data_IF_714728245182
#
_entry.id   IF_714728245182
#
_cell.length_a   1.000
_cell.length_b   1.000
_cell.length_c   1.000
_cell.angle_alpha   90.00
_cell.angle_beta   90.00
_cell.angle_gamma   90.00
#
_symmetry.space_group_name_H-M   'P 1'
#
loop_
_entity.id
_entity.type
_entity.pdbx_description
1 polymer ?
#
# COMPACT_ATOMS: atom_id res chain seq x y z
N UNK A 1 -40.17 -44.47 -61.16
CA UNK A 1 -39.24 -43.36 -60.66
C UNK A 1 -39.69 -43.00 -59.27
N UNK A 2 -38.72 -43.28 -58.23
CA UNK A 2 -39.09 -43.30 -57.39
C UNK A 2 -38.01 -42.43 -56.33
N UNK A 3 -38.42 -40.75 -56.15
CA UNK A 3 -37.62 -39.79 -55.46
C UNK A 3 -37.30 -40.55 -53.97
N UNK A 4 -36.15 -40.35 -53.80
CA UNK A 4 -35.49 -40.59 -52.37
C UNK A 4 -35.51 -39.04 -51.47
N UNK A 5 -36.28 -38.74 -50.43
CA UNK A 5 -35.68 -37.48 -49.99
C UNK A 5 -34.95 -37.98 -48.75
N UNK A 6 -33.38 -37.48 -48.46
CA UNK A 6 -32.37 -37.64 -47.75
C UNK A 6 -33.32 -36.38 -46.71
N UNK A 7 -33.37 -37.25 -45.29
CA UNK A 7 -33.32 -35.57 -44.33
C UNK A 7 -31.97 -35.41 -43.74
N UNK A 8 -32.12 -34.38 -43.80
CA UNK A 8 -30.42 -33.43 -43.39
C UNK A 8 -31.15 -33.05 -41.86
N UNK A 9 -30.26 -33.72 -40.99
CA UNK A 9 -30.62 -33.42 -39.57
C UNK A 9 -29.59 -32.28 -39.13
N UNK A 10 -29.48 -31.18 -38.71
CA UNK A 10 -29.23 -29.62 -38.59
C UNK A 10 -28.73 -29.91 -37.29
N UNK A 11 -27.69 -30.24 -36.02
CA UNK A 11 -27.22 -30.16 -35.31
C UNK A 11 -27.14 -28.64 -34.55
N UNK A 12 -27.81 -28.25 -33.65
CA UNK A 12 -27.47 -26.84 -33.26
C UNK A 12 -26.03 -26.93 -32.15
N UNK A 13 -25.13 -26.48 -32.66
CA UNK A 13 -24.21 -26.09 -31.30
C UNK A 13 -24.41 -24.77 -30.71
N UNK A 14 -25.42 -24.77 -29.21
CA UNK A 14 -25.43 -23.75 -27.98
C UNK A 14 -24.08 -23.59 -28.30
N UNK A 15 -23.42 -22.54 -28.30
CA UNK A 15 -22.44 -22.03 -27.65
C UNK A 15 -22.79 -21.57 -26.49
N UNK A 16 -21.90 -22.01 -25.33
CA UNK A 16 -21.74 -21.68 -23.78
C UNK A 16 -21.00 -20.51 -23.72
N UNK A 17 -22.14 -19.00 -24.08
CA UNK A 17 -20.66 -17.91 -23.28
C UNK A 17 -20.80 -18.03 -21.77
N UNK A 18 -19.84 -18.77 -21.31
CA UNK A 18 -18.96 -18.62 -20.07
C UNK A 18 -19.05 -16.82 -19.69
N UNK A 19 -20.07 -16.16 -19.15
CA UNK A 19 -20.03 -14.46 -18.76
C UNK A 19 -19.11 -14.73 -17.49
N UNK A 20 -17.75 -14.26 -17.29
CA UNK A 20 -16.60 -14.35 -16.28
C UNK A 20 -17.62 -12.87 -15.28
N UNK A 21 -18.28 -13.30 -14.24
CA UNK A 21 -18.44 -12.20 -13.48
C UNK A 21 -17.37 -11.39 -12.96
N UNK A 22 -17.11 -10.51 -12.95
CA UNK A 22 -15.53 -9.79 -12.44
C UNK A 22 -15.27 -10.07 -10.92
N UNK A 23 -15.09 -10.55 -10.53
CA UNK A 23 -14.48 -10.52 -8.76
C UNK A 23 -14.79 -9.04 -8.76
N UNK A 24 -15.50 -8.40 -7.63
CA UNK A 24 -15.69 -7.42 -6.81
C UNK A 24 -14.44 -7.28 -6.18
N UNK A 25 -13.82 -6.13 -6.38
CA UNK A 25 -12.47 -6.03 -5.45
C UNK A 25 -12.87 -5.91 -4.30
N UNK A 26 -11.96 -6.44 -3.09
CA UNK A 26 -12.22 -6.74 -1.74
C UNK A 26 -11.44 -5.25 -1.47
N UNK A 27 -12.28 -4.33 -0.43
CA UNK A 27 -11.57 -3.85 0.67
C UNK A 27 -11.16 -3.84 2.23
N UNK A 28 -9.65 -3.37 1.47
CA UNK A 28 -8.82 -4.37 3.24
C UNK A 28 -8.53 -2.77 4.07
N UNK A 29 -8.18 -2.71 5.08
CA UNK A 29 -8.31 -1.57 5.89
C UNK A 29 -7.19 -1.73 6.98
N UNK A 30 -6.54 -1.43 7.15
CA UNK A 30 -4.70 -1.13 7.79
C UNK A 30 -5.20 -1.65 9.38
N UNK A 31 -4.34 -2.50 9.86
CA UNK A 31 -4.45 -3.27 10.95
C UNK A 31 -3.23 -2.12 11.95
N UNK A 32 -3.80 -1.77 12.91
CA UNK A 32 -2.27 -0.71 13.46
C UNK A 32 -1.71 -1.48 14.09
N UNK A 33 -2.23 -2.71 14.70
CA UNK A 33 -1.00 -3.45 15.62
C UNK A 33 -0.17 -4.34 14.66
N UNK A 34 0.18 -4.53 13.37
CA UNK A 34 0.68 -4.91 12.45
C UNK A 34 1.30 -3.76 11.08
N UNK A 35 1.33 -2.49 11.61
CA UNK A 35 1.60 -1.90 10.77
C UNK A 35 2.72 -0.81 11.29
N UNK A 36 3.38 -0.46 10.15
CA UNK A 36 4.87 0.12 10.48
C UNK A 36 5.20 0.91 9.55
N UNK A 37 5.47 2.62 9.56
CA UNK A 37 6.16 2.82 8.61
C UNK A 37 7.88 3.96 9.04
N UNK A 38 8.52 2.89 8.88
CA UNK A 38 9.72 3.32 9.29
C UNK A 38 10.56 4.00 8.15
N UNK A 39 11.44 4.97 8.59
CA UNK A 39 11.88 5.42 7.80
C UNK A 39 13.74 5.77 8.82
N UNK A 40 14.82 5.96 7.84
CA UNK A 40 16.06 6.03 8.36
C UNK A 40 16.88 6.96 7.41
N UNK A 41 17.76 7.66 7.94
CA UNK A 41 18.76 8.56 6.94
C UNK A 41 20.17 9.07 7.69
N UNK A 42 21.27 8.93 7.06
CA UNK A 42 22.46 9.33 6.94
C UNK A 42 22.59 10.56 8.14
N UNK A 43 23.00 10.25 9.28
CA UNK A 43 23.95 11.62 10.06
C UNK A 43 24.42 12.00 9.60
N UNK A 44 25.09 12.38 8.52
CA UNK A 44 26.24 13.42 7.94
C UNK A 44 27.19 12.25 7.41
N UNK A 45 26.88 11.29 7.25
CA UNK A 45 28.06 10.07 7.37
C UNK A 45 28.65 9.40 8.21
N UNK A 46 28.52 9.68 9.42
CA UNK A 46 29.04 8.91 10.78
C UNK A 46 28.14 7.62 10.97
N UNK A 47 26.52 8.39 10.91
CA UNK A 47 25.61 6.94 11.61
C UNK A 47 24.17 6.71 10.68
N UNK A 48 23.62 5.87 10.51
CA UNK A 48 22.21 5.94 10.22
C UNK A 48 21.28 5.73 11.36
N UNK A 49 20.92 6.74 11.13
CA UNK A 49 19.65 7.39 11.94
C UNK A 49 18.31 6.73 11.47
N UNK A 50 17.71 5.98 12.30
CA UNK A 50 16.01 5.58 12.55
C UNK A 50 15.03 5.93 13.07
N UNK A 51 13.83 6.01 12.07
CA UNK A 51 12.88 6.51 13.44
C UNK A 51 11.17 5.96 12.83
N UNK A 52 10.23 6.15 13.02
CA UNK A 52 8.62 5.57 12.81
C UNK A 52 7.85 6.44 13.16
N UNK A 53 6.79 6.18 12.37
CA UNK A 53 5.38 6.57 12.45
C UNK A 53 4.47 5.75 13.53
N UNK A 54 4.16 5.39 14.19
CA UNK A 54 3.25 4.65 14.82
C UNK A 54 1.82 4.71 14.83
N UNK A 55 1.23 5.59 14.10
CA UNK A 55 -0.02 5.25 13.47
C UNK A 55 -0.50 5.93 12.35
N UNK A 56 -0.62 4.69 11.17
CA UNK A 56 -0.58 4.99 9.83
C UNK A 56 -2.46 4.08 9.56
N UNK A 57 -3.17 4.83 8.64
CA UNK A 57 -4.33 4.41 8.35
C UNK A 57 -4.58 4.48 6.86
N UNK A 58 -4.62 3.00 6.26
CA UNK A 58 -4.56 2.84 5.09
C UNK A 58 -6.03 1.99 4.46
N UNK A 59 -6.46 2.10 3.37
CA UNK A 59 -7.41 1.53 2.88
C UNK A 59 -7.11 0.99 1.32
N UNK A 60 -6.94 0.26 1.15
CA UNK A 60 -6.79 -0.71 -0.16
C UNK A 60 -7.84 -1.91 -1.02
N UNK A 61 -8.38 -1.24 -2.06
CA UNK A 61 -9.39 -1.79 -3.30
C UNK A 61 -8.21 -2.71 -3.73
N UNK A 62 -8.63 -3.74 -3.68
CA UNK A 62 -8.00 -5.16 -4.28
C UNK A 62 -8.83 -6.10 -4.95
N UNK A 63 -8.58 -6.45 -6.26
CA UNK A 63 -8.72 -7.55 -7.03
C UNK A 63 -7.71 -8.43 -7.20
N UNK A 64 -7.45 -9.31 -6.31
CA UNK A 64 -6.80 -10.48 -6.57
C UNK A 64 -6.22 -11.25 -8.36
N UNK A 65 -7.51 -11.00 -8.75
CA UNK A 65 -7.38 -11.62 -10.11
C UNK A 65 -6.75 -10.55 -11.22
N UNK A 66 -6.54 -9.04 -10.82
CA UNK A 66 -6.41 -8.20 -11.26
C UNK A 66 -5.55 -7.06 -10.62
N UNK A 67 -4.63 -7.02 -9.96
CA UNK A 67 -4.02 -6.40 -9.06
C UNK A 67 -3.22 -5.19 -9.84
N UNK A 68 -3.34 -5.05 -10.73
CA UNK A 68 -3.10 -3.44 -11.82
C UNK A 68 -4.17 -2.65 -11.30
N UNK A 69 -5.12 -3.21 -11.50
CA UNK A 69 -6.83 -2.04 -11.20
C UNK A 69 -6.62 -2.15 -9.08
N UNK A 70 -5.91 -2.09 -8.52
CA UNK A 70 -5.65 -1.92 -7.31
C UNK A 70 -5.80 -0.34 -7.04
N UNK A 71 -6.26 0.38 -5.85
CA UNK A 71 -6.65 1.25 -5.77
C UNK A 71 -5.88 1.20 -3.91
N UNK A 72 -4.95 2.33 -3.59
CA UNK A 72 -4.80 2.43 -2.26
C UNK A 72 -4.35 3.78 -1.81
N UNK A 73 -4.87 3.66 -0.51
CA UNK A 73 -5.27 5.58 0.23
C UNK A 73 -4.53 5.95 1.07
N UNK A 74 -3.69 6.60 1.82
CA UNK A 74 -3.13 5.82 3.09
C UNK A 74 -3.07 7.71 3.76
N UNK A 75 -2.94 7.64 5.01
CA UNK A 75 -3.01 8.74 6.23
C UNK A 75 -2.34 8.20 7.45
N UNK A 76 -0.93 8.94 7.25
CA UNK A 76 -0.07 8.53 8.41
C UNK A 76 -0.35 10.01 9.16
N UNK A 77 -0.63 9.62 11.07
CA UNK A 77 -0.42 11.06 11.75
C UNK A 77 1.27 11.32 11.90
N UNK A 78 1.96 12.21 11.59
CA UNK A 78 2.71 12.88 11.66
C UNK A 78 3.09 13.15 13.10
N UNK A 79 2.06 13.26 14.14
CA UNK A 79 2.23 13.41 15.42
C UNK A 79 2.95 12.35 16.19
N UNK A 80 2.71 11.07 15.27
CA UNK A 80 3.02 9.64 15.74
C UNK A 80 4.56 9.25 15.83
N UNK A 81 5.00 10.41 15.18
CA UNK A 81 6.56 10.15 15.04
C UNK A 81 7.41 9.58 16.41
N UNK A 82 7.90 8.68 16.08
CA UNK A 82 9.12 8.62 17.24
C UNK A 82 10.45 7.69 16.82
N UNK A 83 11.50 8.56 17.56
CA UNK A 83 12.78 8.33 17.43
C UNK A 83 13.48 7.06 18.06
N UNK A 84 12.89 7.40 19.83
CA UNK A 84 13.15 6.56 20.98
C UNK A 84 13.63 7.42 21.85
N UNK A 85 14.00 8.99 21.52
CA UNK A 85 14.46 10.11 22.30
C UNK A 85 13.24 10.69 21.76
N UNK A 86 12.71 11.67 22.74
CA UNK A 86 12.13 12.47 22.86
C UNK A 86 12.04 14.13 22.39
N UNK A 87 13.72 14.47 23.05
CA UNK A 87 13.94 16.06 22.71
C UNK A 87 14.30 15.86 20.62
N UNK A 88 14.89 14.65 20.07
CA UNK A 88 14.92 14.74 19.06
C UNK A 88 13.32 14.76 18.14
N UNK A 89 12.48 14.10 18.89
CA UNK A 89 10.87 13.73 18.27
C UNK A 89 10.31 15.22 18.27
N UNK A 90 10.19 16.33 19.51
CA UNK A 90 9.84 17.70 19.44
C UNK A 90 10.82 18.23 18.32
N UNK A 91 11.89 17.90 17.87
CA UNK A 91 12.83 19.20 16.57
C UNK A 91 12.49 19.08 15.54
N UNK A 92 11.85 17.38 15.33
CA UNK A 92 11.30 17.04 13.80
C UNK A 92 10.17 17.28 13.60
N UNK A 93 9.23 17.40 14.72
CA UNK A 93 8.07 17.73 14.78
C UNK A 93 7.47 19.47 14.87
N UNK A 94 8.71 19.85 15.09
CA UNK A 94 8.81 21.58 14.94
C UNK A 94 8.93 21.62 13.53
N UNK A 95 8.21 23.30 13.43
CA UNK A 95 8.74 23.92 12.42
C UNK A 95 10.14 23.96 11.43
N UNK A 96 10.93 23.48 12.02
CA UNK A 96 12.44 23.16 11.16
C UNK A 96 12.05 22.53 10.29
N UNK A 97 11.25 21.35 10.82
CA UNK A 97 10.93 20.30 9.67
C UNK A 97 9.63 19.47 9.39
N UNK A 98 8.81 19.19 10.26
CA UNK A 98 7.71 18.33 9.67
C UNK A 98 6.51 19.54 10.28
N UNK A 99 6.95 20.28 10.81
CA UNK A 99 5.21 21.20 11.60
C UNK A 99 4.02 20.78 11.60
N UNK A 100 4.40 19.57 12.01
CA UNK A 100 3.24 18.70 12.84
C UNK A 100 2.05 19.63 13.11
N UNK A 101 2.06 21.05 14.00
CA UNK A 101 1.11 21.64 14.35
C UNK A 101 0.32 22.40 12.74
N UNK A 102 1.03 22.72 11.69
CA UNK A 102 0.15 22.90 10.83
C UNK A 102 0.03 21.86 9.69
N UNK A 103 0.52 21.14 9.78
CA UNK A 103 0.41 19.65 8.64
C UNK A 103 0.74 18.31 9.48
N UNK A 104 -0.53 18.05 10.07
CA UNK A 104 -0.69 17.08 11.19
C UNK A 104 -0.58 15.68 10.44
N UNK A 105 -1.22 15.54 9.22
CA UNK A 105 -1.32 14.59 8.41
C UNK A 105 0.08 14.61 7.11
N UNK A 106 0.16 13.26 6.87
CA UNK A 106 1.21 12.68 5.55
C UNK A 106 0.39 11.70 4.99
N UNK A 107 0.12 12.11 3.80
CA UNK A 107 -1.22 10.95 2.91
C UNK A 107 -0.15 10.50 1.76
N UNK A 108 -0.74 9.46 1.14
CA UNK A 108 -0.68 9.01 -0.06
C UNK A 108 -1.37 7.84 -0.69
N UNK A 109 -1.75 8.51 -2.11
CA UNK A 109 -3.00 8.11 -2.85
C UNK A 109 -2.43 7.51 -4.67
N UNK A 110 -2.95 6.10 -4.16
CA UNK A 110 -1.96 5.35 -5.47
C UNK A 110 -2.29 6.04 -6.71
N UNK A 111 -1.77 6.16 -8.02
CA UNK A 111 -2.05 6.57 -8.92
C UNK A 111 -1.96 5.96 -10.28
N UNK A 112 -1.43 4.80 -10.02
CA UNK A 112 -1.13 2.89 -10.56
C UNK A 112 -0.46 2.44 -9.87
N UNK A 113 -0.57 1.12 -10.43
CA UNK A 113 0.27 -0.64 -10.07
C UNK A 113 0.57 -0.60 -11.11
N UNK A 114 2.02 -1.57 -11.64
CA UNK A 114 3.05 -2.19 -12.48
C UNK A 114 3.15 -3.38 -11.43
N UNK A 115 2.44 -4.99 -11.95
CA UNK A 115 2.82 -5.98 -11.74
C UNK A 115 4.43 -6.51 -12.01
N UNK A 116 5.38 -6.18 -11.38
CA UNK A 116 6.63 -6.51 -11.62
C UNK A 116 7.09 -8.43 -11.56
N UNK A 117 6.32 -8.85 -11.33
CA UNK A 117 7.24 -10.45 -11.13
C UNK A 117 5.63 -11.03 -9.98
N UNK A 118 5.49 -12.44 -9.65
CA UNK A 118 4.36 -12.80 -9.20
C UNK A 118 3.97 -12.44 -7.75
N UNK A 119 4.48 -11.79 -6.91
CA UNK A 119 4.03 -11.14 -5.85
C UNK A 119 4.87 -10.12 -5.44
N UNK A 120 4.78 -9.06 -6.66
CA UNK A 120 6.12 -8.00 -6.78
C UNK A 120 5.08 -7.17 -7.60
N UNK A 121 5.32 -5.58 -7.01
CA UNK A 121 4.57 -4.41 -7.91
C UNK A 121 5.28 -3.37 -7.39
N UNK A 122 5.49 -2.42 -8.35
CA UNK A 122 5.58 -1.27 -8.36
C UNK A 122 4.12 -0.15 -7.86
N UNK A 123 4.25 0.52 -7.22
CA UNK A 123 3.09 1.30 -6.49
C UNK A 123 2.92 2.68 -6.56
N UNK A 124 2.62 3.38 -7.33
CA UNK A 124 2.85 4.70 -7.69
C UNK A 124 1.88 5.56 -7.35
N UNK A 125 2.57 6.71 -6.51
CA UNK A 125 1.31 7.68 -5.83
C UNK A 125 1.77 8.80 -5.73
N UNK A 126 0.89 9.92 -5.08
CA UNK A 126 0.79 10.69 -4.85
C UNK A 126 1.25 11.25 -3.43
N UNK A 127 2.34 11.34 -2.90
CA UNK A 127 2.65 11.70 -1.69
C UNK A 127 2.84 13.08 -1.27
N UNK A 128 1.66 12.95 -0.10
CA UNK A 128 2.35 14.43 0.48
C UNK A 128 2.23 14.87 1.43
N UNK A 129 3.93 15.58 2.36
CA UNK A 129 4.54 15.60 3.29
C UNK A 129 4.64 17.47 3.28
N UNK A 130 4.25 18.03 4.51
CA UNK A 130 4.47 19.46 4.53
C UNK A 130 3.89 20.41 3.35
N UNK A 131 2.70 19.99 3.27
CA UNK A 131 1.57 20.94 2.64
C UNK A 131 2.33 20.27 0.93
N UNK A 132 3.08 19.82 0.71
CA UNK A 132 3.94 19.48 -1.01
C UNK A 132 3.46 18.00 -1.18
N UNK A 133 2.91 17.98 -2.25
CA UNK A 133 2.63 16.55 -2.92
C UNK A 133 4.11 16.24 -4.35
N UNK A 134 4.57 14.92 -4.23
CA UNK A 134 5.42 15.17 -5.10
C UNK A 134 4.90 13.43 -5.49
N UNK A 135 5.25 13.27 -6.88
CA UNK A 135 4.76 11.50 -7.46
C UNK A 135 6.04 10.84 -6.56
N UNK A 136 5.61 9.68 -5.90
CA UNK A 136 6.70 8.18 -5.56
C UNK A 136 6.33 6.95 -5.78
N UNK A 137 6.97 6.20 -5.87
CA UNK A 137 7.25 4.52 -6.59
C UNK A 137 7.14 3.64 -4.93
N UNK A 138 6.67 3.11 -4.31
CA UNK A 138 7.05 1.92 -3.88
C UNK A 138 7.23 0.75 -4.33
N UNK A 139 8.14 -0.13 -3.68
CA UNK A 139 8.59 -1.31 -4.52
C UNK A 139 7.86 -2.17 -3.21
N UNK A 140 6.41 -2.54 -3.80
CA UNK A 140 5.67 -4.06 -3.51
C UNK A 140 6.32 -4.92 -3.43
N UNK A 141 5.83 -5.89 -2.31
CA UNK A 141 5.89 -7.36 -1.99
C UNK A 141 4.63 -8.13 -1.49
N UNK A 142 4.03 -8.32 -1.75
CA UNK A 142 3.13 -9.08 -1.55
C UNK A 142 3.21 -10.37 -0.31
N UNK A 143 3.19 -10.34 0.82
CA UNK A 143 3.89 -11.36 1.66
C UNK A 143 2.52 -12.82 1.55
N UNK A 144 1.32 -12.37 2.16
CA UNK A 144 0.10 -13.20 2.36
C UNK A 144 -1.21 -11.96 1.61
N UNK A 145 -1.96 -13.22 1.08
CA UNK A 145 -3.20 -12.95 0.98
C UNK A 145 -4.23 -13.64 0.91
N UNK A 146 -5.65 -13.84 1.56
CA UNK A 146 -6.64 -14.85 2.01
C UNK A 146 -6.66 -15.13 3.63
N UNK A 147 -7.12 -15.77 4.04
CA UNK A 147 -7.40 -16.22 5.29
C UNK A 147 -6.32 -16.31 6.12
N UNK A 148 -6.55 -15.25 7.16
CA UNK A 148 -5.26 -15.35 8.35
C UNK A 148 -4.69 -16.75 8.95
N UNK A 149 -3.68 -17.04 9.09
CA UNK A 149 -3.16 -18.50 9.74
C UNK A 149 -3.44 -18.44 11.09
N UNK A 150 -3.69 -17.92 11.63
CA UNK A 150 -4.05 -17.37 13.41
C UNK A 150 -5.90 -17.29 13.32
N UNK A 151 -6.26 -16.92 12.61
CA UNK A 151 -7.34 -16.76 12.51
C UNK A 151 -8.42 -18.74 13.31
N UNK A 152 -8.43 -19.20 12.85
CA UNK A 152 -8.43 -20.77 13.26
C UNK A 152 -8.47 -20.95 14.78
N UNK A 153 -7.43 -20.11 15.39
CA UNK A 153 -7.32 -20.11 16.69
C UNK A 153 -7.61 -18.77 17.94
N UNK A 154 -7.57 -17.87 17.16
CA UNK A 154 -7.72 -16.01 17.50
C UNK A 154 -8.15 -15.48 16.80
N UNK A 155 -9.83 -15.34 17.53
CA UNK A 155 -10.82 -14.68 16.78
C UNK A 155 -10.26 -12.96 16.72
N UNK A 156 -9.42 -12.36 16.82
CA UNK A 156 -8.82 -11.23 15.65
C UNK A 156 -8.77 -11.13 14.67
N UNK A 157 -8.06 -12.65 14.38
CA UNK A 157 -7.36 -12.73 13.26
C UNK A 157 -8.50 -13.35 11.86
N UNK A 158 -9.48 -14.13 12.59
CA UNK A 158 -10.46 -14.12 11.49
C UNK A 158 -11.02 -13.59 10.39
N UNK A 159 -11.07 -14.05 9.29
CA UNK A 159 -10.82 -13.56 7.99
C UNK A 159 -10.36 -13.26 7.36
N UNK A 160 -10.44 -12.53 5.69
CA UNK A 160 -9.65 -12.76 4.93
C UNK A 160 -8.38 -11.50 5.28
N UNK A 161 -7.36 -11.43 4.78
CA UNK A 161 -5.84 -10.36 5.12
C UNK A 161 -5.28 -10.00 3.88
N UNK A 162 -4.31 -9.17 3.54
CA UNK A 162 -3.47 -8.72 2.90
C UNK A 162 -2.21 -7.86 3.23
N UNK A 163 -1.14 -8.80 3.52
CA UNK A 163 -0.29 -8.15 4.18
C UNK A 163 0.89 -8.13 2.51
N UNK A 164 1.93 -6.86 3.44
CA UNK A 164 2.23 -6.00 2.39
C UNK A 164 4.03 -5.63 3.34
N UNK A 165 5.12 -6.14 2.14
CA UNK A 165 5.87 -5.23 2.25
C UNK A 165 6.56 -4.06 1.06
N UNK A 166 7.39 -2.95 1.40
CA UNK A 166 7.32 -2.03 0.47
C UNK A 166 8.35 -1.01 1.07
N UNK A 167 9.41 -0.65 0.13
CA UNK A 167 10.39 0.40 0.43
C UNK A 167 10.38 1.06 -0.86
N UNK A 168 11.04 2.21 -0.65
CA UNK A 168 11.07 3.57 -1.41
C UNK A 168 12.18 4.44 -0.67
N UNK A 169 13.00 5.17 -1.76
CA UNK A 169 13.44 6.42 -1.50
C UNK A 169 13.53 7.71 -1.68
N UNK A 170 13.04 8.70 -0.77
CA UNK A 170 12.72 9.78 -1.13
C UNK A 170 13.42 11.23 -0.94
N UNK A 171 13.81 12.60 -1.24
CA UNK A 171 14.28 13.48 -1.38
C UNK A 171 13.60 14.35 -0.55
N UNK A 172 13.50 14.34 1.36
CA UNK A 172 13.11 15.32 2.28
C UNK A 172 12.41 16.92 1.52
N UNK A 173 13.93 17.47 0.91
CA UNK A 173 13.97 18.66 0.49
C UNK A 173 12.42 18.69 -0.62
N UNK A 174 12.43 17.78 -1.36
CA UNK A 174 11.46 18.07 -2.17
C UNK A 174 10.49 18.07 -1.58
N UNK A 175 9.86 18.33 -0.71
CA UNK A 175 8.83 18.56 0.10
C UNK A 175 8.74 19.71 1.43
N UNK A 176 10.01 19.98 0.72
CA UNK A 176 10.14 21.56 2.11
C UNK A 176 10.99 21.27 3.60
N UNK A 177 11.15 20.17 3.58
CA UNK A 177 11.27 19.29 4.68
C UNK A 177 12.78 19.01 5.06
N UNK A 178 13.93 19.45 6.45
CA UNK A 178 15.12 19.07 6.36
C UNK A 178 16.03 20.17 6.73
N UNK A 179 15.89 21.57 6.05
CA UNK A 179 16.38 23.08 6.22
C UNK A 179 18.12 22.54 5.81
N UNK A 180 18.71 22.27 6.99
CA UNK A 180 19.93 22.15 6.79
C UNK A 180 20.65 20.71 6.23
N UNK A 181 19.84 19.55 6.72
CA UNK A 181 19.45 18.45 6.67
C UNK A 181 20.17 18.05 4.51
N UNK A 182 20.88 16.97 4.58
CA UNK A 182 21.07 16.45 3.41
C UNK A 182 21.14 15.57 3.08
N UNK A 183 20.42 14.88 1.94
CA UNK A 183 20.87 13.09 1.68
C UNK A 183 19.09 13.03 1.48
N UNK A 184 19.40 11.63 0.82
CA UNK A 184 17.69 10.95 1.24
C UNK A 184 18.01 10.29 2.01
N UNK A 185 16.21 9.58 2.20
CA UNK A 185 15.38 9.16 3.05
C UNK A 185 15.33 8.10 2.67
N UNK A 186 15.62 7.06 3.20
CA UNK A 186 15.15 5.55 2.85
C UNK A 186 13.56 5.21 3.85
N UNK A 187 12.62 4.87 3.38
CA UNK A 187 11.44 4.63 3.98
C UNK A 187 10.97 3.21 4.06
N UNK A 188 10.85 2.31 4.76
CA UNK A 188 10.41 1.17 4.86
C UNK A 188 9.05 0.70 5.45
N UNK A 189 8.04 0.01 4.90
CA UNK A 189 6.95 -0.22 5.23
C UNK A 189 6.51 -1.76 5.38
N UNK A 190 6.07 -1.91 6.90
CA UNK A 190 5.56 -3.55 6.77
C UNK A 190 4.07 -3.58 6.82
N UNK A 191 2.79 -4.00 6.33
CA UNK A 191 1.38 -3.82 6.94
C UNK A 191 1.03 -4.92 7.15
N UNK A 192 -0.03 -5.52 7.76
CA UNK A 192 -1.60 -6.11 7.57
C UNK A 192 -2.39 -5.87 7.14
N UNK A 193 -3.41 -5.94 6.22
CA UNK A 193 -4.61 -5.42 6.20
C UNK A 193 -5.82 -6.60 5.90
N UNK A 194 -6.77 -6.06 6.86
CA UNK A 194 -7.80 -6.78 7.34
C UNK A 194 -8.75 -6.52 5.92
N UNK A 195 -9.40 -7.49 5.49
CA UNK A 195 -10.72 -7.38 4.83
C UNK A 195 -11.99 -6.71 5.59
N UNK A 196 -12.73 -5.70 4.67
CA UNK A 196 -13.86 -5.42 5.80
C UNK A 196 -15.02 -6.16 5.33
N UNK A 197 -15.92 -5.98 6.51
CA UNK A 197 -16.93 -7.03 6.53
C UNK A 197 -18.04 -6.28 5.58
#
# INVERSE_FOLDING_TARGET
MIHSLKSVSTAAITAFCLSTVPALAVTYKTDQGHTEVRFSWSHAGVSVQTAEFTVANGTLDLDAENPAGASLNVTVDANSLATGFGPLDDHVKSADFLDVATYPDITFVSTGVEVTGENTANVTGDLTIHGTTQPVTLETTLTHIGAHPLGGAIDYYKGDWAAFSATTVIDHQAFGVGGFSTGPITIDIVTEMKAAE
#
